data_IF_194694630568
#
_entry.id   IF_194694630568
#
_cell.length_a   1.000
_cell.length_b   1.000
_cell.length_c   1.000
_cell.angle_alpha   90.00
_cell.angle_beta   90.00
_cell.angle_gamma   90.00
#
_symmetry.space_group_name_H-M   'P 1'
#
loop_
_entity.id
_entity.type
_entity.pdbx_description
1 polymer ?
#
# COMPACT_ATOMS: atom_id res chain seq x y z
N UNK A 1 30.78 27.70 69.73
CA UNK A 1 31.32 27.32 68.20
C UNK A 1 30.10 26.42 67.89
N UNK A 2 28.57 26.69 67.21
CA UNK A 2 27.59 25.67 67.03
C UNK A 2 28.07 25.91 65.64
N UNK A 3 28.10 24.75 64.27
CA UNK A 3 28.14 24.86 63.05
C UNK A 3 27.28 24.42 62.48
N UNK A 4 26.08 24.96 62.29
CA UNK A 4 25.42 24.80 61.50
C UNK A 4 25.36 24.57 59.80
N UNK A 5 25.28 23.05 59.70
CA UNK A 5 25.63 22.20 58.18
C UNK A 5 23.98 22.98 57.97
N UNK A 6 24.24 23.34 56.44
CA UNK A 6 22.82 23.52 55.72
C UNK A 6 22.04 22.14 54.97
N UNK A 7 21.03 21.90 55.42
CA UNK A 7 19.92 21.00 55.46
C UNK A 7 19.44 21.10 54.33
N UNK A 8 19.55 22.26 53.45
CA UNK A 8 18.03 22.82 52.47
C UNK A 8 18.86 22.52 51.21
N UNK A 9 19.57 22.29 50.75
CA UNK A 9 20.34 22.23 49.36
C UNK A 9 19.87 21.03 48.75
N UNK A 10 19.93 19.98 49.91
CA UNK A 10 19.83 18.20 49.11
C UNK A 10 18.62 18.24 48.89
N UNK A 11 17.31 18.43 49.85
CA UNK A 11 15.97 18.36 49.18
C UNK A 11 15.57 19.54 47.92
N UNK A 12 16.12 20.44 47.39
CA UNK A 12 15.79 21.00 45.81
C UNK A 12 16.28 20.76 45.19
N UNK A 13 17.89 19.91 45.05
CA UNK A 13 18.80 18.85 43.91
C UNK A 13 17.90 17.92 43.60
N UNK A 14 16.88 17.29 44.79
CA UNK A 14 16.42 15.63 44.67
C UNK A 14 14.97 15.76 43.89
N UNK A 15 14.25 17.32 44.78
CA UNK A 15 12.94 17.62 43.43
C UNK A 15 13.47 18.23 42.01
N UNK A 16 14.39 18.87 41.54
CA UNK A 16 14.63 19.77 40.40
C UNK A 16 15.06 18.18 39.67
N UNK A 17 15.77 17.16 39.82
CA UNK A 17 16.29 15.74 39.86
C UNK A 17 14.90 15.06 38.98
N UNK A 18 13.69 14.97 40.43
CA UNK A 18 12.59 14.17 40.01
C UNK A 18 11.89 15.03 38.89
N UNK A 19 11.37 16.16 38.92
CA UNK A 19 11.05 17.09 37.54
C UNK A 19 10.99 17.13 36.61
N UNK A 20 12.74 17.11 36.59
CA UNK A 20 13.82 16.62 34.49
C UNK A 20 13.16 15.34 34.55
N UNK A 21 13.46 14.33 35.16
CA UNK A 21 13.25 13.05 35.02
C UNK A 21 11.48 12.73 34.73
N UNK A 22 10.95 13.24 35.18
CA UNK A 22 9.44 13.22 34.99
C UNK A 22 9.09 14.13 33.75
N UNK A 23 9.67 14.75 33.56
CA UNK A 23 9.38 15.80 32.14
C UNK A 23 10.03 15.31 30.77
N UNK A 24 11.04 14.74 31.04
CA UNK A 24 11.90 13.33 30.37
C UNK A 24 10.73 12.10 29.65
N UNK A 25 10.27 12.01 30.68
CA UNK A 25 9.22 10.56 30.45
C UNK A 25 8.29 11.24 29.77
N UNK A 26 7.75 11.72 30.66
CA UNK A 26 6.38 12.55 29.79
C UNK A 26 6.78 12.62 27.81
N UNK A 27 7.67 13.71 27.69
CA UNK A 27 8.74 13.84 26.31
C UNK A 27 8.85 12.63 25.79
N UNK A 28 9.55 11.70 25.74
CA UNK A 28 9.54 10.34 25.25
C UNK A 28 8.21 9.67 24.99
N UNK A 29 7.38 9.82 26.09
CA UNK A 29 5.65 9.17 25.96
C UNK A 29 5.02 9.71 25.12
N UNK A 30 5.09 11.09 24.81
CA UNK A 30 4.57 11.73 23.63
C UNK A 30 4.94 11.71 22.31
N UNK A 31 6.67 11.24 22.05
CA UNK A 31 7.37 10.72 21.18
C UNK A 31 6.73 9.46 20.68
N UNK A 32 6.34 8.54 21.57
CA UNK A 32 5.92 7.30 21.43
C UNK A 32 5.11 7.06 20.83
N UNK A 33 3.48 7.89 21.16
CA UNK A 33 2.31 7.71 20.75
C UNK A 33 2.73 8.77 19.28
N UNK A 34 3.57 9.83 19.14
CA UNK A 34 3.25 10.02 17.46
C UNK A 34 3.96 9.21 16.63
N UNK A 35 4.46 8.25 16.67
CA UNK A 35 5.38 7.12 16.36
C UNK A 35 4.28 6.18 15.87
N UNK A 36 3.21 5.84 16.51
CA UNK A 36 2.46 4.80 16.81
C UNK A 36 1.44 4.24 15.41
N UNK A 37 1.15 5.53 14.89
CA UNK A 37 0.32 5.36 13.55
C UNK A 37 0.96 5.59 12.43
N UNK A 38 2.30 5.90 12.26
CA UNK A 38 3.04 5.42 11.30
C UNK A 38 3.86 4.20 11.05
N UNK A 39 3.91 4.15 12.48
CA UNK A 39 4.41 2.35 12.37
C UNK A 39 3.34 1.56 11.75
N UNK A 40 2.08 1.68 12.24
CA UNK A 40 1.01 1.10 11.74
C UNK A 40 0.62 0.95 10.35
N UNK A 41 1.15 2.69 9.94
CA UNK A 41 1.26 2.13 8.07
C UNK A 41 2.44 1.38 7.52
N UNK A 42 3.35 1.31 8.36
CA UNK A 42 4.25 0.67 7.92
C UNK A 42 4.31 -0.83 7.71
N UNK A 43 3.87 -1.10 8.88
CA UNK A 43 3.65 -2.98 9.24
C UNK A 43 2.49 -2.74 8.10
N UNK A 44 1.34 -2.14 7.78
CA UNK A 44 0.83 -2.65 6.54
C UNK A 44 1.34 -3.05 5.32
N UNK A 45 2.08 -1.84 5.11
CA UNK A 45 3.05 -1.47 3.48
C UNK A 45 3.97 -3.40 3.96
N UNK A 46 4.58 -3.52 5.08
CA UNK A 46 5.95 -4.62 5.19
C UNK A 46 4.66 -5.86 4.76
N UNK A 47 3.35 -6.05 5.35
CA UNK A 47 2.70 -7.05 5.09
C UNK A 47 2.45 -7.14 3.60
N UNK A 48 1.58 -6.42 3.06
CA UNK A 48 1.14 -6.56 1.59
C UNK A 48 2.53 -6.15 0.18
N UNK A 49 3.54 -6.12 1.03
CA UNK A 49 4.79 -6.22 -0.04
C UNK A 49 5.31 -7.78 0.38
N UNK A 50 5.20 -8.00 1.68
CA UNK A 50 5.58 -9.36 1.61
C UNK A 50 4.94 -10.70 0.69
N UNK A 51 3.52 -10.46 0.84
CA UNK A 51 2.89 -11.31 -0.05
C UNK A 51 3.04 -10.96 -1.41
N UNK A 52 2.99 -9.55 -2.05
CA UNK A 52 3.08 -9.28 -3.44
C UNK A 52 4.92 -10.33 -3.48
N UNK A 53 5.59 -10.10 -3.14
CA UNK A 53 7.26 -10.48 -3.42
C UNK A 53 7.47 -11.90 -3.41
N UNK A 54 6.13 -12.66 -2.73
CA UNK A 54 5.73 -14.23 -2.77
C UNK A 54 5.20 -15.18 -3.48
N UNK A 55 4.04 -13.77 -4.61
CA UNK A 55 3.27 -14.60 -5.11
C UNK A 55 3.61 -15.54 -6.04
N UNK A 56 5.21 -14.92 -7.30
CA UNK A 56 5.75 -16.12 -8.00
C UNK A 56 6.45 -17.47 -7.45
N UNK A 57 6.74 -17.53 -6.17
CA UNK A 57 7.07 -18.46 -5.21
C UNK A 57 6.14 -19.54 -5.05
N UNK A 58 4.73 -18.92 -4.76
CA UNK A 58 3.34 -19.45 -4.17
C UNK A 58 2.78 -20.35 -5.72
N UNK A 59 2.27 -19.63 -6.67
CA UNK A 59 2.34 -20.37 -7.61
C UNK A 59 3.02 -21.34 -8.66
N UNK A 60 4.50 -21.33 -8.63
CA UNK A 60 5.66 -22.11 -8.54
C UNK A 60 5.24 -23.34 -7.52
N UNK A 61 4.82 -23.02 -6.09
CA UNK A 61 4.75 -24.05 -5.47
C UNK A 61 3.56 -25.58 -5.99
N UNK A 62 2.68 -24.64 -5.95
CA UNK A 62 1.26 -25.00 -6.40
C UNK A 62 0.80 -25.63 -7.56
N UNK A 63 2.03 -25.21 -9.19
CA UNK A 63 1.86 -25.29 -10.08
C UNK A 63 0.47 -24.48 -10.86
N UNK A 64 -0.08 -23.37 -10.25
CA UNK A 64 -1.11 -22.48 -10.57
C UNK A 64 -0.74 -21.40 -12.04
N UNK A 65 -2.13 -22.18 -12.70
CA UNK A 65 -1.61 -21.23 -14.10
C UNK A 65 -2.37 -20.33 -14.46
N UNK A 66 -1.93 -18.95 -15.10
CA UNK A 66 -2.03 -17.85 -15.29
C UNK A 66 -3.79 -17.49 -14.90
N UNK A 67 -4.43 -18.57 -15.18
CA UNK A 67 -5.82 -18.06 -15.08
C UNK A 67 -6.63 -18.74 -13.64
N UNK A 68 -5.74 -19.32 -13.17
CA UNK A 68 -5.89 -19.24 -11.69
C UNK A 68 -5.54 -18.81 -10.49
N UNK A 69 -4.19 -17.98 -11.05
CA UNK A 69 -3.60 -16.84 -10.64
C UNK A 69 -4.29 -15.72 -10.35
N UNK A 70 -5.19 -16.02 -12.02
CA UNK A 70 -6.08 -14.59 -12.05
C UNK A 70 -7.31 -14.34 -10.92
N UNK A 71 -7.96 -15.88 -10.68
CA UNK A 71 -8.70 -16.39 -10.08
C UNK A 71 -8.35 -15.94 -8.53
N UNK A 72 -7.52 -16.66 -8.17
CA UNK A 72 -6.72 -15.90 -6.96
C UNK A 72 -6.74 -14.70 -6.82
N UNK A 73 -5.94 -14.19 -7.51
CA UNK A 73 -6.18 -12.68 -7.08
C UNK A 73 -7.05 -11.72 -7.00
N UNK A 74 -8.40 -12.57 -8.10
CA UNK A 74 -9.67 -11.60 -7.61
C UNK A 74 -10.19 -12.14 -6.83
N UNK A 75 -9.89 -13.13 -5.97
CA UNK A 75 -10.92 -13.23 -4.76
C UNK A 75 -10.36 -11.99 -3.71
N UNK A 76 -9.07 -11.63 -3.46
CA UNK A 76 -8.71 -10.31 -2.98
C UNK A 76 -9.35 -9.20 -2.83
N UNK A 77 -9.82 -9.26 -4.52
CA UNK A 77 -10.66 -7.97 -4.85
C UNK A 77 -11.98 -8.15 -4.55
N UNK A 78 -12.63 -9.02 -4.61
CA UNK A 78 -14.01 -9.56 -3.71
C UNK A 78 -13.84 -9.04 -2.89
N UNK A 79 -13.11 -9.67 -1.91
CA UNK A 79 -12.66 -9.40 -0.50
C UNK A 79 -12.70 -8.18 0.44
N UNK A 80 -11.95 -7.57 -0.75
CA UNK A 80 -11.96 -6.20 -0.06
C UNK A 80 -13.18 -5.15 -0.69
N UNK A 81 -13.93 -5.70 -1.60
CA UNK A 81 -15.57 -5.24 -1.86
C UNK A 81 -16.50 -5.72 -0.47
N UNK A 82 -15.92 -6.94 -0.03
CA UNK A 82 -17.10 -7.49 1.18
C UNK A 82 -16.61 -6.92 2.36
N UNK A 83 -15.58 -6.03 2.62
CA UNK A 83 -14.92 -5.35 3.64
C UNK A 83 -15.78 -4.45 4.13
N UNK A 84 -16.40 -3.83 3.02
CA UNK A 84 -17.38 -2.12 3.32
C UNK A 84 -18.03 -2.79 4.67
N UNK A 85 -18.87 -3.20 4.77
CA UNK A 85 -20.22 -3.66 5.86
C UNK A 85 -19.09 -4.31 6.97
N UNK A 86 -18.09 -5.26 6.83
CA UNK A 86 -17.25 -5.22 7.58
C UNK A 86 -16.59 -4.57 8.74
N UNK A 87 -15.83 -3.42 8.18
CA UNK A 87 -15.26 -2.20 8.26
C UNK A 87 -16.16 -1.34 8.94
N UNK A 88 -17.35 -1.34 8.24
CA UNK A 88 -18.68 -0.01 9.32
C UNK A 88 -18.94 -0.68 10.12
N UNK A 89 -19.24 -2.29 10.60
CA UNK A 89 -19.59 -2.70 11.34
C UNK A 89 -18.85 -2.87 13.21
N UNK A 90 -17.37 -2.76 12.51
CA UNK A 90 -16.07 -2.87 13.94
C UNK A 90 -15.93 -1.68 14.01
N UNK A 91 -16.11 -0.46 13.29
CA UNK A 91 -15.73 0.90 13.04
C UNK A 91 -16.76 1.41 14.53
N UNK A 92 -18.34 1.44 13.98
CA UNK A 92 -19.27 1.79 14.37
C UNK A 92 -19.02 0.50 16.28
N UNK A 93 -18.38 0.14 16.46
CA UNK A 93 -18.46 -0.88 17.55
C UNK A 93 -17.38 -0.68 18.64
N UNK A 94 -16.37 -0.75 17.52
CA UNK A 94 -15.15 -0.45 18.02
C UNK A 94 -14.16 0.71 18.06
N UNK A 95 -14.24 1.74 17.31
CA UNK A 95 -14.06 2.72 17.10
C UNK A 95 -12.37 2.42 15.92
N UNK A 96 -11.64 3.20 15.47
CA UNK A 96 -10.91 3.14 14.69
C UNK A 96 -9.57 2.18 15.34
N UNK A 97 -9.31 2.27 16.46
CA UNK A 97 -8.07 1.81 17.17
C UNK A 97 -8.10 0.90 17.43
N UNK A 98 -9.12 0.12 18.13
CA UNK A 98 -9.49 -1.62 18.07
C UNK A 98 -9.67 -2.30 16.93
N UNK A 99 -10.17 -1.51 16.13
CA UNK A 99 -10.43 -2.00 14.38
C UNK A 99 -9.24 -2.73 13.62
N UNK A 100 -8.62 -1.01 13.63
CA UNK A 100 -7.35 -1.68 13.16
C UNK A 100 -6.28 -2.50 14.14
N UNK A 101 -6.79 -2.90 15.23
CA UNK A 101 -5.86 -3.86 15.46
C UNK A 101 -6.14 -5.01 15.35
N UNK A 102 -7.68 -5.17 15.94
CA UNK A 102 -8.24 -6.41 15.26
C UNK A 102 -8.05 -7.19 13.85
N UNK A 103 -8.24 -6.09 12.63
CA UNK A 103 -7.64 -6.37 11.15
C UNK A 103 -6.34 -6.69 11.17
N UNK A 104 -5.57 -6.08 11.74
CA UNK A 104 -4.06 -6.09 11.09
C UNK A 104 -3.76 -7.63 11.94
N UNK A 105 -4.12 -8.21 13.56
CA UNK A 105 -4.13 -9.18 13.75
C UNK A 105 -4.19 -10.02 12.98
N UNK A 106 -5.73 -10.45 12.74
CA UNK A 106 -6.17 -11.04 11.22
C UNK A 106 -5.58 -11.23 9.54
N UNK A 107 -5.19 -10.01 9.48
CA UNK A 107 -4.26 -9.71 8.62
C UNK A 107 -2.92 -10.36 8.21
N UNK A 108 -2.20 -10.66 9.46
CA UNK A 108 -0.95 -10.86 10.06
C UNK A 108 -1.33 -12.58 9.91
N UNK A 109 -2.30 -13.63 10.35
CA UNK A 109 -2.95 -14.87 10.61
C UNK A 109 -3.38 -14.95 9.03
N UNK A 110 -3.83 -14.49 7.93
CA UNK A 110 -3.95 -14.68 7.11
C UNK A 110 -2.98 -14.47 6.44
N UNK A 111 -1.61 -13.72 6.26
CA UNK A 111 -0.65 -14.24 5.67
C UNK A 111 0.30 -15.23 5.93
N UNK A 112 0.19 -15.78 7.12
CA UNK A 112 0.75 -17.09 7.29
C UNK A 112 -0.76 -18.53 7.28
N UNK A 113 -1.68 -18.02 6.98
CA UNK A 113 -2.49 -19.05 6.23
C UNK A 113 -2.26 -19.51 4.85
N UNK A 114 -2.13 -18.33 4.06
CA UNK A 114 -1.70 -18.37 2.52
C UNK A 114 -0.51 -19.29 2.44
N UNK A 115 0.75 -18.85 3.33
CA UNK A 115 1.76 -19.76 3.25
C UNK A 115 1.76 -20.77 3.57
N UNK A 116 0.82 -21.99 4.74
CA UNK A 116 0.76 -23.12 4.74
C UNK A 116 -0.42 -23.53 3.81
N UNK A 117 -1.45 -22.95 3.21
CA UNK A 117 -2.64 -23.32 2.35
C UNK A 117 -1.61 -24.68 1.09
N UNK A 118 -2.28 -25.89 1.24
CA UNK A 118 -1.67 -26.93 0.33
C UNK A 118 -2.46 -26.98 -1.18
N UNK A 119 -3.94 -26.33 -1.46
CA UNK A 119 -4.38 -26.22 -2.57
C UNK A 119 -4.69 -25.15 -2.96
N UNK A 120 -4.86 -24.62 -4.31
CA UNK A 120 -5.43 -23.56 -4.60
C UNK A 120 -6.51 -22.67 -4.28
N UNK A 121 -7.98 -23.44 -4.00
CA UNK A 121 -8.95 -23.56 -3.42
C UNK A 121 -8.72 -23.13 -1.66
N UNK A 122 -7.93 -23.31 -1.59
CA UNK A 122 -7.26 -22.78 -0.10
C UNK A 122 -6.41 -21.45 0.12
N UNK A 123 -5.95 -21.76 -0.90
CA UNK A 123 -5.10 -19.92 -1.35
C UNK A 123 -6.27 -18.79 -1.60
N UNK A 124 -7.35 -19.52 -2.70
CA UNK A 124 -8.18 -18.79 -3.00
C UNK A 124 -9.26 -18.16 -1.56
N UNK A 125 -9.42 -19.05 -0.89
CA UNK A 125 -10.29 -18.57 0.50
C UNK A 125 -9.66 -17.63 1.14
N UNK A 126 -7.81 -17.72 1.39
CA UNK A 126 -7.21 -17.40 2.70
C UNK A 126 -6.81 -15.69 1.88
N UNK A 127 -6.76 -15.93 0.38
CA UNK A 127 -6.76 -14.61 -0.33
C UNK A 127 -8.23 -13.69 -0.23
N UNK A 128 -8.89 -14.09 -0.10
CA UNK A 128 -10.40 -13.64 0.21
C UNK A 128 -10.34 -12.70 1.36
N UNK A 129 -9.77 -13.45 2.53
CA UNK A 129 -9.67 -12.89 3.59
C UNK A 129 -8.66 -12.06 3.81
N UNK A 130 -7.55 -12.41 2.72
CA UNK A 130 -6.71 -11.00 2.74
C UNK A 130 -6.85 -10.01 2.55
N UNK A 131 -8.34 -9.91 1.59
CA UNK A 131 -8.92 -8.70 0.50
C UNK A 131 -9.66 -8.07 1.61
N UNK A 132 -10.85 -8.93 2.83
CA UNK A 132 -11.51 -8.30 3.70
C UNK A 132 -10.41 -7.96 4.60
N UNK A 133 -9.60 -8.31 4.94
CA UNK A 133 -9.01 -7.90 6.49
C UNK A 133 -7.89 -6.39 6.08
N UNK A 134 -7.16 -6.69 4.74
CA UNK A 134 -6.68 -5.91 4.56
C UNK A 134 -7.30 -4.42 4.19
N UNK A 135 -7.96 -4.35 3.73
CA UNK A 135 -9.17 -3.59 3.34
C UNK A 135 -10.04 -2.69 4.79
N UNK A 136 -10.43 -3.68 5.40
CA UNK A 136 -10.65 -3.16 6.88
C UNK A 136 -9.68 -2.33 7.55
N UNK A 137 -8.47 -2.87 7.85
CA UNK A 137 -7.03 -2.64 7.85
C UNK A 137 -6.70 -0.64 7.52
N UNK A 138 -7.30 -1.03 6.04
CA UNK A 138 -6.52 0.70 5.49
C UNK A 138 -8.15 1.76 6.06
N UNK A 139 -9.35 0.72 5.99
CA UNK A 139 -9.95 2.12 6.28
C UNK A 139 -10.15 2.66 8.01
N UNK A 140 -9.33 1.43 8.47
CA UNK A 140 -9.27 2.07 9.78
C UNK A 140 -8.05 3.32 10.20
N UNK A 141 -7.38 2.66 9.46
CA UNK A 141 -6.09 3.21 9.50
C UNK A 141 -6.23 4.91 9.07
N UNK A 142 -6.61 4.92 7.64
CA UNK A 142 -7.25 6.26 7.78
C UNK A 142 -7.84 7.16 7.96
N UNK A 143 -9.10 6.40 8.34
CA UNK A 143 -9.63 6.98 9.93
C UNK A 143 -9.00 8.33 10.83
N UNK A 144 -7.99 7.12 11.06
CA UNK A 144 -7.22 7.23 12.18
C UNK A 144 -6.58 8.45 11.92
N UNK A 145 -5.88 7.91 10.69
CA UNK A 145 -4.89 9.80 10.18
C UNK A 145 -5.68 10.68 9.91
N UNK A 146 -6.89 10.64 9.51
CA UNK A 146 -8.15 12.14 9.58
C UNK A 146 -8.54 12.66 10.81
N UNK A 147 -8.58 11.83 11.52
CA UNK A 147 -8.95 11.97 13.20
C UNK A 147 -7.55 12.91 13.45
N UNK A 148 -6.46 12.63 13.42
CA UNK A 148 -5.45 13.35 14.06
C UNK A 148 -5.01 14.40 12.77
N UNK A 149 -4.95 14.37 11.75
CA UNK A 149 -4.47 15.86 10.93
C UNK A 149 -5.82 16.96 11.86
N UNK A 150 -7.00 16.13 11.94
CA UNK A 150 -8.17 17.54 12.57
C UNK A 150 -7.75 17.93 13.84
N UNK A 151 -7.54 16.80 14.78
CA UNK A 151 -6.78 17.40 16.09
C UNK A 151 -5.66 18.01 16.12
N UNK A 152 -4.91 17.59 15.08
CA UNK A 152 -3.23 18.35 14.90
C UNK A 152 -3.05 19.75 14.58
N UNK A 153 -4.07 19.96 13.18
CA UNK A 153 -4.08 20.60 12.17
C UNK A 153 -2.70 20.47 11.69
N UNK A 154 -2.13 19.92 11.61
CA UNK A 154 -1.11 19.29 10.58
C UNK A 154 -1.87 17.98 9.40
N UNK A 155 -0.85 18.46 8.44
CA UNK A 155 -1.49 17.19 7.04
C UNK A 155 -0.10 16.00 7.12
N UNK A 156 -0.88 15.04 7.30
CA UNK A 156 0.57 14.19 7.40
C UNK A 156 -0.22 13.09 6.47
N UNK A 157 -1.26 12.95 5.93
CA UNK A 157 -1.69 11.50 5.34
C UNK A 157 -0.22 11.31 4.26
N UNK A 158 -0.01 11.89 3.34
CA UNK A 158 1.03 12.03 2.40
C UNK A 158 2.22 10.93 3.03
N UNK A 159 2.54 11.52 4.37
CA UNK A 159 3.96 10.72 5.01
C UNK A 159 3.34 9.27 5.47
N UNK A 160 2.63 9.23 6.09
CA UNK A 160 2.00 8.10 6.09
C UNK A 160 1.76 7.25 5.14
N UNK A 161 1.33 7.58 4.53
CA UNK A 161 1.05 6.68 2.87
C UNK A 161 2.74 6.67 2.38
N UNK A 162 3.17 7.27 2.16
CA UNK A 162 4.98 6.84 1.97
C UNK A 162 5.51 6.13 3.00
N UNK A 163 5.09 6.05 4.33
CA UNK A 163 5.62 5.03 4.94
C UNK A 163 4.97 3.72 5.20
N UNK A 164 3.88 3.68 4.52
CA UNK A 164 3.52 2.40 3.63
C UNK A 164 4.23 1.79 2.55
N UNK A 165 4.01 3.10 1.96
CA UNK A 165 4.87 2.24 0.94
C UNK A 165 6.47 2.03 0.89
N UNK A 166 7.03 2.65 1.73
CA UNK A 166 8.72 2.34 2.35
C UNK A 166 8.79 0.75 3.13
N UNK A 167 7.23 0.73 3.55
CA UNK A 167 6.67 -0.91 4.33
C UNK A 167 6.75 -1.56 3.30
N UNK A 168 5.91 -1.35 2.45
CA UNK A 168 5.88 -2.57 1.01
C UNK A 168 7.11 -2.52 0.36
N UNK A 169 8.03 -1.59 -0.04
CA UNK A 169 9.15 -1.99 -0.52
C UNK A 169 10.12 -3.04 0.62
N UNK A 170 10.08 -2.87 1.65
CA UNK A 170 10.69 -3.07 2.72
C UNK A 170 10.50 -5.15 2.39
N UNK A 171 8.86 -5.32 2.93
CA UNK A 171 8.34 -6.36 2.86
C UNK A 171 8.65 -7.21 1.41
N UNK A 172 8.64 -6.74 0.18
CA UNK A 172 9.27 -7.24 -1.24
C UNK A 172 10.55 -7.57 -1.15
N UNK A 173 11.43 -6.67 -0.90
CA UNK A 173 12.79 -7.01 -0.68
C UNK A 173 13.05 -7.91 0.32
N UNK A 174 12.76 -8.22 1.46
CA UNK A 174 12.63 -8.99 2.25
C UNK A 174 12.08 -10.38 1.70
N UNK A 175 11.17 -10.57 0.95
CA UNK A 175 10.32 -11.80 -0.18
C UNK A 175 11.81 -11.90 -0.76
N UNK A 176 12.05 -11.06 -1.72
CA UNK A 176 12.79 -11.59 -2.56
C UNK A 176 14.15 -11.98 -1.99
N UNK A 177 15.17 -11.77 -0.93
CA UNK A 177 16.06 -12.58 0.04
C UNK A 177 15.65 -13.84 0.73
N UNK A 178 14.49 -13.75 1.01
CA UNK A 178 14.27 -14.94 1.84
C UNK A 178 13.71 -15.86 0.60
N UNK A 179 13.13 -15.62 -0.74
CA UNK A 179 13.19 -16.90 -1.89
C UNK A 179 14.50 -16.88 -2.60
N UNK A 180 15.09 -16.02 -2.42
CA UNK A 180 16.90 -16.81 -2.77
C UNK A 180 17.42 -17.52 -2.09
N UNK A 181 17.24 -17.31 -0.52
CA UNK A 181 17.88 -18.26 0.28
C UNK A 181 16.66 -19.56 0.18
N UNK A 182 15.93 -19.64 -0.66
CA UNK A 182 15.19 -20.70 -0.52
C UNK A 182 14.13 -21.08 0.62
N UNK A 183 13.99 -19.91 1.26
CA UNK A 183 13.34 -20.08 2.65
C UNK A 183 11.35 -20.36 2.06
N UNK A 184 10.88 -21.37 2.51
CA UNK A 184 9.17 -21.71 2.14
C UNK A 184 8.87 -20.45 2.61
N UNK A 185 7.51 -19.90 1.57
CA UNK A 185 7.10 -18.78 1.92
C UNK A 185 6.03 -19.09 3.44
N UNK A 186 5.93 -20.24 3.63
CA UNK A 186 5.33 -20.33 5.04
C UNK A 186 6.00 -19.78 6.52
N UNK A 187 7.39 -20.25 6.52
CA UNK A 187 8.74 -19.57 7.34
C UNK A 187 8.42 -18.33 7.13
N UNK A 188 8.81 -17.74 5.90
CA UNK A 188 8.64 -16.01 5.65
C UNK A 188 7.77 -15.55 6.29
N UNK A 189 6.47 -15.61 6.34
CA UNK A 189 4.78 -14.86 6.50
C UNK A 189 5.07 -15.36 7.92
N UNK A 190 5.14 -16.52 8.31
CA UNK A 190 5.59 -16.50 10.20
C UNK A 190 6.54 -15.60 10.84
N UNK A 191 7.59 -15.72 9.97
CA UNK A 191 9.08 -14.59 10.40
C UNK A 191 8.45 -12.98 10.36
N UNK A 192 7.41 -12.39 9.87
CA UNK A 192 6.85 -11.18 9.26
C UNK A 192 6.08 -11.52 10.53
N UNK A 193 5.26 -12.22 10.40
CA UNK A 193 3.86 -12.29 11.14
C UNK A 193 3.82 -12.09 12.93
N UNK A 194 4.83 -12.79 13.23
CA UNK A 194 5.23 -12.67 14.98
C UNK A 194 5.57 -11.26 15.87
N UNK A 195 7.00 -10.83 15.03
CA UNK A 195 7.49 -9.42 15.05
C UNK A 195 5.89 -8.18 15.20
N UNK A 196 6.14 -8.73 13.81
CA UNK A 196 4.87 -7.34 13.59
C UNK A 196 3.70 -7.24 14.40
N UNK A 197 2.73 -8.58 14.77
CA UNK A 197 1.96 -8.34 15.63
C UNK A 197 2.14 -7.88 16.86
N UNK A 198 3.62 -8.36 17.77
CA UNK A 198 4.22 -7.80 19.01
C UNK A 198 3.78 -6.25 18.81
N UNK A 199 4.46 -5.86 17.71
CA UNK A 199 4.98 -4.21 17.23
C UNK A 199 3.10 -3.55 17.37
N UNK A 200 2.49 -4.15 16.50
CA UNK A 200 1.47 -3.57 16.27
C UNK A 200 0.60 -3.67 17.34
N UNK A 201 0.51 -4.77 18.29
CA UNK A 201 -0.10 -4.54 19.70
C UNK A 201 0.31 -3.21 20.76
N UNK A 202 1.68 -3.29 20.75
CA UNK A 202 2.24 -2.46 21.10
C UNK A 202 1.78 -0.98 20.85
N UNK A 203 1.88 -0.54 19.77
CA UNK A 203 1.50 0.57 18.71
C UNK A 203 0.29 1.07 19.06
N UNK A 204 -0.81 -0.16 19.28
CA UNK A 204 -2.33 -0.12 19.37
C UNK A 204 -2.18 0.38 20.88
N UNK A 205 -1.15 -0.38 22.22
CA UNK A 205 -2.10 0.37 23.78
C UNK A 205 -1.40 1.57 23.67
N UNK A 206 -0.72 2.35 22.64
CA UNK A 206 -0.34 3.86 22.98
C UNK A 206 -0.86 4.99 22.04
N UNK A 207 -1.24 4.30 20.94
CA UNK A 207 -2.04 5.45 19.95
C UNK A 207 -3.35 5.77 20.83
N UNK A 208 -2.78 7.40 20.88
CA UNK A 208 -4.03 8.28 21.23
C UNK A 208 -4.95 9.09 20.17
N UNK A 209 -6.25 7.95 19.94
CA UNK A 209 -7.11 8.19 19.25
C UNK A 209 -8.35 7.93 20.17
N UNK A 210 -9.27 8.72 20.11
CA UNK A 210 -10.88 8.15 20.42
C UNK A 210 -11.24 7.50 19.88
N UNK A 211 -11.11 6.47 20.68
CA UNK A 211 -12.51 5.11 20.22
C UNK A 211 -13.29 5.17 20.21
N UNK A 212 -13.89 6.31 20.40
CA UNK A 212 -15.67 7.09 20.06
C UNK A 212 -16.39 6.18 18.85
N UNK A 213 -17.02 5.35 18.97
CA UNK A 213 -17.53 5.03 17.98
C UNK A 213 -18.56 5.91 16.67
N UNK A 214 -17.46 6.05 15.59
CA UNK A 214 -17.82 7.07 14.32
C UNK A 214 -18.97 6.81 13.69
N UNK A 215 -19.42 8.51 13.43
CA UNK A 215 -20.70 7.94 12.75
C UNK A 215 -20.23 7.45 11.41
N UNK A 216 -20.29 6.88 10.73
CA UNK A 216 -20.05 6.28 9.16
C UNK A 216 -21.03 7.20 8.82
N UNK A 217 -20.81 8.73 8.04
CA UNK A 217 -22.08 9.00 6.61
C UNK A 217 -22.21 7.83 6.02
N UNK A 218 -23.59 7.37 5.38
CA UNK A 218 -24.30 6.85 4.50
C UNK A 218 -23.39 7.57 3.82
N UNK A 219 -22.31 7.26 2.70
CA UNK A 219 -21.62 8.49 1.61
C UNK A 219 -22.79 7.72 0.59
N UNK A 220 -23.96 8.32 -0.65
CA UNK A 220 -24.51 8.01 -1.44
C UNK A 220 -23.45 8.15 -2.03
N UNK A 221 -22.94 6.54 -2.68
CA UNK A 221 -22.28 6.60 -3.73
C UNK A 221 -23.14 7.04 -5.03
N UNK A 222 -22.26 8.31 -5.53
CA UNK A 222 -22.36 8.63 -7.13
C UNK A 222 -21.30 8.25 -8.16
N UNK A 223 -21.52 7.57 -9.39
CA UNK A 223 -20.94 7.15 -9.88
C UNK A 223 -20.57 8.90 -10.67
N UNK A 224 -19.10 9.06 -11.04
CA UNK A 224 -18.71 10.58 -11.53
C UNK A 224 -19.38 10.70 -13.12
N UNK A 225 -19.58 11.79 -13.39
CA UNK A 225 -20.69 12.30 -14.57
C UNK A 225 -19.61 13.63 -15.18
N UNK A 226 -19.73 13.65 -16.30
CA UNK A 226 -19.00 14.25 -17.36
C UNK A 226 -17.27 14.96 -16.72
N UNK A 227 -16.60 15.72 -16.56
CA UNK A 227 -15.18 16.20 -16.23
C UNK A 227 -14.62 14.88 -15.31
N UNK A 228 -15.60 14.88 -13.99
CA UNK A 228 -14.98 13.80 -13.26
C UNK A 228 -15.18 12.29 -13.71
N UNK A 229 -15.85 12.13 -14.84
CA UNK A 229 -15.85 10.74 -15.53
C UNK A 229 -14.21 10.55 -15.74
N UNK A 230 -13.62 11.74 -16.45
CA UNK A 230 -12.24 11.19 -16.52
C UNK A 230 -10.84 10.90 -15.61
N UNK A 231 -11.41 11.77 -14.58
CA UNK A 231 -11.02 11.57 -13.36
C UNK A 231 -10.87 10.10 -12.55
N UNK A 232 -12.43 9.90 -12.68
CA UNK A 232 -12.80 8.36 -12.36
C UNK A 232 -12.02 7.19 -13.24
N UNK A 233 -12.10 7.58 -14.75
CA UNK A 233 -11.33 6.99 -15.93
C UNK A 233 -10.07 6.51 -15.44
N UNK A 234 -9.13 7.69 -15.21
CA UNK A 234 -7.47 8.00 -14.69
C UNK A 234 -7.18 6.86 -13.42
N UNK A 235 -8.03 7.19 -12.11
CA UNK A 235 -8.30 6.36 -11.47
C UNK A 235 -8.19 4.82 -11.38
N UNK A 236 -9.24 4.73 -12.17
CA UNK A 236 -9.44 3.02 -12.63
C UNK A 236 -8.32 2.42 -13.61
N UNK A 237 -7.54 2.90 -14.72
CA UNK A 237 -6.61 2.97 -15.32
C UNK A 237 -5.50 2.97 -14.31
N UNK A 238 -5.04 3.91 -13.33
CA UNK A 238 -3.89 3.91 -13.11
C UNK A 238 -3.85 2.36 -12.08
N UNK A 239 -4.59 2.38 -10.63
CA UNK A 239 -5.16 1.28 -10.04
C UNK A 239 -5.36 -0.06 -10.90
N UNK A 240 -5.54 -0.41 -11.92
CA UNK A 240 -5.15 -1.59 -13.28
C UNK A 240 -3.59 -1.72 -13.64
N UNK A 241 -3.39 -0.79 -13.58
CA UNK A 241 -1.70 -0.80 -13.80
C UNK A 241 -1.20 -1.00 -13.06
N UNK A 242 -1.28 -0.19 -11.72
CA UNK A 242 -0.17 -0.21 -10.63
C UNK A 242 -0.40 -1.64 -9.91
N UNK A 243 -1.84 -2.36 -9.69
CA UNK A 243 -1.90 -3.63 -8.92
C UNK A 243 -1.45 -4.88 -10.31
N UNK A 244 -1.93 -4.73 -11.73
CA UNK A 244 -0.85 -5.92 -12.65
C UNK A 244 0.27 -5.77 -12.25
N UNK A 245 1.04 -4.48 -12.58
CA UNK A 245 2.91 -4.60 -12.32
C UNK A 245 2.78 -5.13 -10.55
N UNK A 246 2.11 -5.09 -9.74
CA UNK A 246 2.55 -5.38 -8.26
C UNK A 246 2.62 -6.62 -8.49
N UNK A 247 1.28 -7.56 -8.87
CA UNK A 247 0.74 -8.85 -8.59
C UNK A 247 1.88 -9.62 -9.54
N UNK A 248 2.25 -9.05 -11.11
CA UNK A 248 2.30 -10.11 -12.40
C UNK A 248 3.83 -9.56 -12.62
N UNK A 249 4.38 -8.61 -12.33
CA UNK A 249 5.88 -8.25 -12.36
C UNK A 249 7.00 -9.48 -12.34
N UNK A 250 6.94 -9.97 -11.38
CA UNK A 250 7.56 -11.19 -10.84
C UNK A 250 7.21 -12.33 -11.34
N UNK A 251 6.38 -12.70 -11.87
CA UNK A 251 5.69 -13.81 -12.63
C UNK A 251 6.16 -14.02 -14.04
N UNK A 252 6.21 -12.70 -14.68
CA UNK A 252 6.69 -12.24 -16.26
C UNK A 252 8.29 -12.38 -15.69
N UNK A 253 8.97 -12.05 -14.83
CA UNK A 253 10.54 -12.14 -14.50
C UNK A 253 10.80 -13.46 -14.96
N UNK A 254 9.93 -14.75 -13.99
CA UNK A 254 10.11 -16.14 -13.94
C UNK A 254 9.83 -16.36 -15.78
N UNK A 255 8.73 -16.10 -15.76
CA UNK A 255 8.58 -17.18 -17.03
C UNK A 255 9.26 -16.66 -18.36
N UNK A 256 9.50 -15.35 -18.43
CA UNK A 256 10.03 -15.02 -20.10
C UNK A 256 11.87 -14.74 -19.81
N UNK A 257 12.02 -14.55 -18.68
CA UNK A 257 13.64 -14.89 -18.56
C UNK A 257 14.06 -15.49 -18.00
N UNK A 258 13.50 -16.57 -17.17
CA UNK A 258 13.70 -17.40 -16.46
C UNK A 258 14.30 -17.22 -15.33
N UNK A 259 14.45 -15.98 -14.64
CA UNK A 259 15.10 -15.47 -13.38
C UNK A 259 14.92 -16.25 -12.23
N UNK A 260 15.49 -16.53 -11.33
CA UNK A 260 15.81 -16.99 -9.81
C UNK A 260 14.82 -16.24 -9.06
N UNK A 261 14.03 -17.37 -8.00
CA UNK A 261 13.57 -16.95 -7.38
C UNK A 261 13.98 -15.62 -6.13
N UNK A 262 14.81 -15.37 -6.12
CA UNK A 262 15.67 -13.86 -5.45
C UNK A 262 15.67 -12.93 -6.49
N UNK A 263 15.54 -13.26 -7.88
CA UNK A 263 15.56 -12.21 -8.84
C UNK A 263 14.42 -11.58 -9.54
N UNK A 264 13.11 -12.56 -9.88
CA UNK A 264 11.87 -12.04 -9.45
C UNK A 264 10.94 -11.18 -9.11
N UNK A 265 11.09 -11.17 -7.66
CA UNK A 265 10.35 -10.30 -6.73
C UNK A 265 10.81 -8.68 -6.80
N UNK A 266 12.31 -8.67 -7.26
CA UNK A 266 12.80 -7.35 -7.46
C UNK A 266 12.00 -6.24 -8.60
N UNK A 267 11.61 -6.99 -9.39
CA UNK A 267 10.63 -6.33 -10.28
C UNK A 267 9.84 -5.00 -9.84
N UNK A 268 8.99 -5.48 -8.61
CA UNK A 268 8.11 -4.56 -7.71
C UNK A 268 8.95 -4.19 -7.02
N UNK A 269 10.28 -4.88 -6.53
CA UNK A 269 10.89 -3.28 -5.68
C UNK A 269 11.75 -2.42 -6.07
N UNK A 270 12.55 -3.04 -7.67
CA UNK A 270 12.47 -1.43 -8.52
C UNK A 270 11.60 -0.43 -8.90
N UNK A 271 10.25 -1.13 -8.91
CA UNK A 271 9.13 -0.10 -9.27
C UNK A 271 8.61 0.97 -8.22
N UNK A 272 8.54 -0.38 -7.30
CA UNK A 272 8.31 0.41 -5.56
C UNK A 272 9.13 1.89 -5.25
N UNK A 273 10.65 1.35 -5.33
CA UNK A 273 11.71 2.58 -5.24
C UNK A 273 11.78 3.53 -6.09
N UNK A 274 11.61 3.80 -7.19
CA UNK A 274 11.16 4.61 -8.19
C UNK A 274 9.66 5.43 -7.87
N UNK A 275 9.15 4.43 -7.70
CA UNK A 275 7.85 5.70 -7.17
C UNK A 275 7.98 6.38 -5.99
N UNK A 276 8.43 5.65 -4.78
CA UNK A 276 8.97 6.36 -3.50
C UNK A 276 9.89 7.80 -3.80
N UNK A 277 10.94 7.55 -4.62
CA UNK A 277 11.54 8.50 -4.91
C UNK A 277 10.77 9.58 -5.65
N UNK A 278 10.15 9.60 -6.73
CA UNK A 278 9.07 10.37 -7.29
C UNK A 278 8.57 11.25 -6.37
N UNK A 279 7.43 10.51 -5.40
CA UNK A 279 6.86 11.25 -4.61
C UNK A 279 7.28 12.01 -4.00
N UNK A 280 8.33 11.79 -3.05
CA UNK A 280 9.07 13.00 -2.50
C UNK A 280 9.44 14.49 -3.05
N UNK A 281 9.70 14.36 -4.34
CA UNK A 281 9.80 15.37 -4.86
C UNK A 281 8.09 16.08 -5.80
N UNK A 282 7.43 15.02 -6.27
CA UNK A 282 6.05 15.69 -6.49
C UNK A 282 5.28 17.30 -6.60
N UNK A 283 5.40 17.23 -5.20
CA UNK A 283 5.15 18.48 -5.07
C UNK A 283 5.53 19.98 -5.60
N UNK A 284 6.82 19.83 -5.10
CA UNK A 284 7.51 20.51 -5.81
C UNK A 284 7.87 21.02 -7.85
N UNK A 285 7.45 19.66 -8.39
CA UNK A 285 7.16 19.39 -9.50
C UNK A 285 5.79 19.56 -10.17
N UNK A 286 4.85 19.31 -8.92
CA UNK A 286 3.57 19.90 -9.48
C UNK A 286 3.44 21.48 -9.46
N UNK A 287 4.45 22.06 -8.46
CA UNK A 287 3.89 23.70 -8.24
C UNK A 287 4.87 24.45 -9.88
N UNK A 288 5.67 23.84 -10.13
CA UNK A 288 6.67 24.02 -11.66
C UNK A 288 6.19 23.77 -12.60
N UNK A 289 5.22 22.68 -12.99
CA UNK A 289 5.18 22.15 -14.51
C UNK A 289 3.27 22.00 -14.02
N UNK A 290 2.27 22.04 -13.52
CA UNK A 290 1.06 21.60 -13.22
C UNK A 290 0.84 20.32 -13.08
N UNK A 291 0.04 19.33 -12.97
CA UNK A 291 -0.71 18.37 -12.67
C UNK A 291 -0.62 17.40 -13.79
N UNK A 292 -1.44 18.26 -14.37
CA UNK A 292 -1.98 17.70 -16.07
C UNK A 292 -0.71 17.36 -16.99
N UNK A 293 0.63 17.88 -17.07
CA UNK A 293 1.25 17.80 -17.76
C UNK A 293 2.36 16.53 -16.66
N UNK A 294 2.29 16.92 -15.50
CA UNK A 294 3.30 15.65 -14.96
C UNK A 294 2.51 13.91 -15.23
N UNK A 295 1.09 13.96 -15.17
CA UNK A 295 0.64 12.78 -15.42
C UNK A 295 0.70 12.66 -16.40
N UNK A 296 0.21 13.79 -17.81
CA UNK A 296 0.69 12.83 -18.99
C UNK A 296 1.85 12.18 -19.46
N UNK A 297 2.99 13.16 -18.93
CA UNK A 297 4.28 12.99 -19.48
C UNK A 297 4.64 11.50 -18.47
N UNK A 298 4.30 11.83 -17.41
CA UNK A 298 4.46 10.37 -16.46
C UNK A 298 3.92 9.28 -16.72
N UNK A 299 2.78 9.07 -17.26
CA UNK A 299 2.28 7.96 -18.31
C UNK A 299 3.08 7.53 -19.64
N UNK A 300 3.75 8.05 -20.40
CA UNK A 300 4.67 8.46 -21.25
C UNK A 300 5.32 7.58 -20.84
N UNK A 301 6.28 8.42 -20.13
CA UNK A 301 7.63 7.51 -19.13
C UNK A 301 7.47 6.34 -18.84
N UNK A 302 6.59 5.76 -18.15
CA UNK A 302 5.99 4.34 -17.74
C UNK A 302 5.59 3.21 -18.75
N UNK A 303 4.80 3.95 -19.94
CA UNK A 303 4.45 3.13 -21.29
C UNK A 303 6.07 2.36 -21.62
N UNK A 304 7.27 3.82 -21.68
CA UNK A 304 8.75 3.33 -22.52
C UNK A 304 9.31 2.58 -21.44
N UNK A 305 9.01 2.71 -20.02
CA UNK A 305 9.62 1.81 -18.93
C UNK A 305 9.03 0.35 -19.28
N UNK A 306 7.72 -0.08 -19.03
CA UNK A 306 7.01 -1.08 -19.42
C UNK A 306 7.45 -1.79 -21.03
N UNK A 307 7.24 -0.96 -22.03
CA UNK A 307 7.87 -1.59 -23.64
C UNK A 307 9.19 -2.08 -23.38
N UNK A 308 9.95 -1.18 -22.64
CA UNK A 308 11.75 -1.66 -22.66
C UNK A 308 11.69 -2.65 -21.47
N UNK A 309 10.85 -3.12 -20.39
CA UNK A 309 11.11 -4.46 -19.44
C UNK A 309 10.40 -5.62 -20.62
N UNK A 310 9.46 -5.30 -21.38
CA UNK A 310 8.78 -6.70 -22.21
C UNK A 310 9.94 -7.10 -23.54
N UNK A 311 10.79 -5.88 -23.84
CA UNK A 311 11.85 -6.01 -24.72
C UNK A 311 12.87 -6.26 -24.21
N UNK A 312 13.08 -6.33 -23.17
CA UNK A 312 14.82 -6.34 -22.49
C UNK A 312 15.43 -7.51 -22.79
N UNK A 313 16.65 -7.36 -22.99
CA UNK A 313 17.45 -8.67 -23.69
C UNK A 313 18.04 -9.96 -22.53
N UNK A 314 17.19 -9.39 -20.85
CA UNK A 314 17.50 -9.95 -19.33
C UNK A 314 16.78 -9.57 -18.40
N UNK A 315 17.05 -10.04 -17.58
CA UNK A 315 15.75 -10.21 -16.36
C UNK A 315 16.14 -8.20 -15.62
N UNK A 316 17.71 -8.35 -15.69
CA UNK A 316 18.37 -7.11 -15.17
C UNK A 316 18.01 -6.18 -15.85
N UNK A 317 18.01 -5.99 -16.81
CA UNK A 317 17.49 -4.88 -17.93
C UNK A 317 16.31 -4.38 -17.63
N UNK A 318 15.31 -5.46 -17.95
CA UNK A 318 13.80 -5.42 -17.64
C UNK A 318 13.16 -5.25 -15.69
N UNK A 319 14.27 -4.93 -15.06
CA UNK A 319 14.40 -4.26 -13.92
C UNK A 319 14.08 -2.89 -14.00
N UNK A 320 15.18 -2.34 -14.64
CA UNK A 320 15.39 -0.95 -15.35
C UNK A 320 14.40 -0.16 -15.67
N UNK A 321 13.33 -0.99 -16.43
CA UNK A 321 12.31 -0.82 -17.34
C UNK A 321 11.00 -0.75 -16.14
N UNK A 322 11.02 -1.48 -15.11
CA UNK A 322 10.05 -1.49 -13.80
C UNK A 322 10.65 -0.42 -13.32
N UNK A 323 11.58 -0.15 -12.91
CA UNK A 323 11.80 1.11 -12.47
C UNK A 323 11.52 2.57 -12.62
N UNK A 324 11.77 2.49 -14.22
CA UNK A 324 10.70 3.71 -14.94
C UNK A 324 9.66 3.75 -15.09
N UNK A 325 8.94 2.44 -14.99
CA UNK A 325 7.56 2.59 -14.73
C UNK A 325 6.85 3.27 -13.56
N UNK A 326 7.99 3.02 -12.86
CA UNK A 326 7.24 3.43 -11.38
C UNK A 326 7.48 4.89 -10.86
N UNK A 327 8.71 5.46 -11.52
CA UNK A 327 8.94 6.91 -11.79
C UNK A 327 7.70 7.33 -12.74
N UNK A 328 7.40 6.77 -13.52
CA UNK A 328 6.08 7.51 -14.37
C UNK A 328 5.08 7.56 -14.38
N UNK A 329 4.29 6.69 -13.09
CA UNK A 329 3.07 6.04 -12.23
C UNK A 329 2.81 6.82 -11.17
N UNK A 330 3.96 7.01 -10.54
CA UNK A 330 3.76 7.88 -9.86
C UNK A 330 2.95 8.85 -8.47
N UNK A 331 2.83 9.85 -9.89
CA UNK A 331 1.93 11.08 -9.68
C UNK A 331 1.40 10.96 -9.87
N UNK A 332 0.27 9.91 -10.39
CA UNK A 332 -0.80 9.92 -11.25
C UNK A 332 -2.08 9.74 -9.93
N UNK A 333 -1.93 8.69 -9.05
CA UNK A 333 -3.16 8.87 -7.70
C UNK A 333 -3.06 10.15 -6.93
N UNK A 334 -2.14 10.98 -6.43
CA UNK A 334 -1.82 11.89 -5.49
C UNK A 334 -2.65 13.14 -5.98
N UNK A 335 -2.02 13.12 -6.83
CA UNK A 335 -3.32 14.49 -8.32
C UNK A 335 -4.45 14.16 -8.64
N UNK A 336 -4.48 12.91 -9.36
CA UNK A 336 -6.11 12.77 -9.56
C UNK A 336 -7.16 12.71 -8.19
N UNK A 337 -6.75 12.34 -6.99
CA UNK A 337 -7.24 12.60 -5.67
C UNK A 337 -7.56 13.37 -5.46
N UNK A 338 -6.18 14.59 -5.29
CA UNK A 338 -6.12 16.20 -4.96
C UNK A 338 -7.18 16.83 -5.68
N UNK A 339 -7.25 16.64 -6.91
CA UNK A 339 -8.51 17.23 -8.22
C UNK A 339 -9.47 16.52 -7.62
N UNK A 340 -9.79 15.66 -7.51
CA UNK A 340 -11.38 14.87 -7.54
C UNK A 340 -12.20 15.29 -5.96
N UNK A 341 -10.77 15.26 -4.94
CA UNK A 341 -11.08 16.00 -2.95
C UNK A 341 -11.51 17.54 -3.14
N UNK A 342 -10.73 18.77 -4.14
CA UNK A 342 -11.03 19.72 -4.79
C UNK A 342 -12.32 19.83 -5.23
N UNK A 343 -13.49 18.97 -5.91
CA UNK A 343 -14.80 19.19 -6.21
C UNK A 343 -15.74 18.71 -5.05
N UNK A 344 -15.25 18.13 -3.78
CA UNK A 344 -15.98 17.82 -2.43
C UNK A 344 -16.06 16.41 -2.21
N UNK A 345 -16.42 15.91 -1.14
CA UNK A 345 -16.35 14.29 -0.24
C UNK A 345 -16.88 13.39 -1.81
N UNK A 346 -18.32 14.05 -1.90
CA UNK A 346 -19.19 12.71 -2.47
C UNK A 346 -17.66 12.46 -4.13
N UNK A 347 -17.67 13.55 -4.69
CA UNK A 347 -16.35 13.82 -6.18
C UNK A 347 -15.08 12.72 -5.95
N UNK A 348 -14.67 12.74 -4.71
CA UNK A 348 -13.32 12.08 -4.26
C UNK A 348 -13.72 10.50 -3.91
N UNK A 349 -15.47 9.96 -3.25
CA UNK A 349 -15.76 8.93 -3.15
C UNK A 349 -16.00 7.96 -4.54
N UNK A 350 -16.38 9.04 -5.38
CA UNK A 350 -16.72 8.60 -6.66
C UNK A 350 -15.34 7.96 -7.59
N UNK A 351 -14.61 8.68 -7.51
CA UNK A 351 -13.07 8.42 -7.98
C UNK A 351 -12.60 7.46 -7.41
N UNK A 352 -12.68 7.43 -6.26
CA UNK A 352 -11.78 6.43 -5.21
C UNK A 352 -12.62 4.94 -5.18
N UNK A 353 -14.23 4.85 -5.91
CA UNK A 353 -14.52 3.79 -5.94
C UNK A 353 -14.44 3.07 -7.39
N UNK A 354 -14.45 3.83 -8.94
CA UNK A 354 -13.69 3.33 -9.96
C UNK A 354 -11.99 3.02 -9.96
N UNK A 355 -11.50 3.90 -9.09
CA UNK A 355 -9.96 3.37 -8.50
C UNK A 355 -10.05 1.50 -8.29
N UNK A 356 -10.58 1.88 -7.35
CA UNK A 356 -11.05 -0.15 -6.23
C UNK A 356 -11.45 -0.43 -7.17
N UNK A 357 -12.60 -0.39 -8.42
CA UNK A 357 -12.88 -1.52 -9.25
C UNK A 357 -11.83 -1.76 -10.36
N UNK A 358 -10.82 -0.75 -10.88
CA UNK A 358 -9.53 -0.72 -11.68
C UNK A 358 -8.89 -2.10 -10.94
N UNK A 359 -8.71 -2.04 -9.65
CA UNK A 359 -7.27 -3.39 -9.04
C UNK A 359 -8.30 -4.68 -9.04
N UNK A 360 -9.45 -4.45 -8.86
CA UNK A 360 -10.41 -5.61 -9.56
C UNK A 360 -10.43 -6.32 -10.30
N UNK A 361 -10.39 -5.90 -11.68
CA UNK A 361 -10.15 -6.13 -12.78
C UNK A 361 -8.67 -6.14 -12.99
N UNK A 362 -7.75 -5.87 -12.79
CA UNK A 362 -6.53 -5.88 -13.33
C UNK A 362 -6.23 -7.82 -13.18
N UNK A 363 -6.31 -8.24 -12.47
CA UNK A 363 -5.65 -9.81 -12.18
C UNK A 363 -6.10 -10.64 -13.61
N UNK A 364 -7.71 -10.53 -13.46
CA UNK A 364 -8.67 -10.93 -14.85
C UNK A 364 -8.10 -10.86 -15.95
N UNK A 365 -8.04 -9.58 -16.20
CA UNK A 365 -7.23 -9.14 -17.68
C UNK A 365 -5.80 -9.83 -18.01
N UNK A 366 -5.17 -9.37 -16.69
CA UNK A 366 -3.68 -9.90 -17.40
C UNK A 366 -3.66 -11.39 -17.32
N UNK A 367 -4.56 -12.30 -16.48
CA UNK A 367 -4.46 -13.35 -16.15
C UNK A 367 -5.23 -14.18 -17.80
N UNK A 368 -5.91 -13.77 -18.33
CA UNK A 368 -6.68 -13.37 -19.17
C UNK A 368 -5.74 -13.29 -21.27
N UNK A 369 -5.45 -12.66 -20.84
CA UNK A 369 -4.03 -12.23 -21.37
C UNK A 369 -2.99 -13.18 -21.79
N UNK A 370 -2.59 -13.13 -20.26
CA UNK A 370 -1.57 -14.42 -20.25
C UNK A 370 -1.61 -15.67 -20.44
N UNK A 371 -3.03 -16.58 -20.58
CA UNK A 371 -3.03 -17.51 -20.95
C UNK A 371 -3.59 -17.62 -22.39
N UNK A 372 -3.66 -16.73 -22.99
CA UNK A 372 -3.97 -17.37 -24.87
C UNK A 372 -2.76 -16.58 -25.42
N UNK A 373 -1.84 -15.29 -24.69
CA UNK A 373 -0.87 -14.73 -25.67
C UNK A 373 0.62 -14.47 -24.73
N UNK A 374 0.28 -14.91 -23.76
CA UNK A 374 1.58 -15.21 -22.89
C UNK A 374 2.25 -14.10 -22.28
N UNK A 375 2.57 -14.33 -21.18
CA UNK A 375 3.13 -13.01 -19.94
C UNK A 375 3.84 -11.85 -20.88
N UNK A 376 4.51 -11.60 -21.39
CA UNK A 376 4.64 -10.68 -22.13
C UNK A 376 4.06 -9.74 -23.00
N UNK A 377 3.25 -10.57 -23.61
CA UNK A 377 1.95 -9.60 -24.44
C UNK A 377 0.88 -9.26 -23.05
N UNK A 378 0.96 -9.42 -21.77
CA UNK A 378 0.08 -9.56 -20.58
C UNK A 378 0.75 -8.09 -19.89
N UNK A 379 2.07 -8.21 -20.11
CA UNK A 379 2.95 -6.71 -19.42
C UNK A 379 2.91 -5.65 -20.04
N UNK A 380 3.19 -5.97 -21.66
CA UNK A 380 3.20 -4.50 -22.73
C UNK A 380 1.50 -4.26 -23.09
N UNK A 381 0.48 -5.00 -22.49
CA UNK A 381 -1.19 -4.37 -22.19
C UNK A 381 -1.16 -3.40 -21.50
N UNK A 382 -0.46 -3.54 -20.88
CA UNK A 382 -0.06 -2.29 -18.82
C UNK A 382 0.71 -1.29 -19.73
N UNK A 383 1.46 -1.58 -20.53
CA UNK A 383 2.15 -0.24 -21.41
C UNK A 383 1.05 0.63 -22.12
N UNK A 384 0.17 -0.40 -22.67
CA UNK A 384 -0.56 0.34 -23.38
C UNK A 384 -1.72 0.93 -22.56
N UNK A 385 -2.23 0.72 -21.56
CA UNK A 385 -2.80 1.17 -20.40
C UNK A 385 -2.18 2.53 -20.05
N UNK A 386 -0.83 2.50 -20.16
CA UNK A 386 -0.10 3.69 -19.76
C UNK A 386 -0.34 5.03 -20.81
N UNK A 387 -0.21 4.54 -21.80
CA UNK A 387 -0.50 5.08 -23.20
C UNK A 387 -2.04 5.83 -23.02
N UNK A 388 -3.42 5.33 -22.53
CA UNK A 388 -4.25 5.51 -22.51
C UNK A 388 -4.76 6.27 -21.36
N UNK A 389 -3.58 6.32 -20.61
CA UNK A 389 -3.72 6.97 -19.12
C UNK A 389 -3.11 8.55 -19.80
N UNK A 390 -1.88 8.59 -20.71
CA UNK A 390 -1.16 9.98 -20.98
C UNK A 390 -2.80 10.61 -21.72
N UNK A 391 -3.09 10.05 -22.78
CA UNK A 391 -4.31 10.55 -23.61
C UNK A 391 -5.48 10.93 -23.14
N UNK A 392 -5.89 10.32 -21.63
CA UNK A 392 -6.75 10.64 -20.75
C UNK A 392 -6.26 12.18 -20.19
N UNK A 393 -5.37 11.73 -19.38
CA UNK A 393 -4.72 12.98 -18.07
C UNK A 393 -4.55 14.58 -19.50
N UNK A 394 -4.17 14.45 -20.68
CA UNK A 394 -3.88 15.39 -21.50
C UNK A 394 -5.27 16.09 -21.95
N UNK A 395 -6.42 15.34 -22.12
CA UNK A 395 -7.80 15.88 -21.75
C UNK A 395 -8.50 16.27 -20.46
N UNK A 396 -7.93 15.78 -19.38
CA UNK A 396 -8.77 16.09 -18.17
C UNK A 396 -8.56 17.42 -17.93
N UNK A 397 -9.01 18.25 -17.92
CA UNK A 397 -8.89 19.53 -17.28
C UNK A 397 -8.81 20.13 -16.12
N UNK A 398 -9.69 18.61 -14.98
CA UNK A 398 -9.68 19.20 -13.53
C UNK A 398 -8.38 19.16 -13.00
N UNK A 399 -7.21 18.72 -13.78
CA UNK A 399 -5.85 18.64 -13.78
C UNK A 399 -5.25 19.70 -13.88
N UNK A 400 -5.34 21.01 -14.41
CA UNK A 400 -5.08 21.92 -14.80
C UNK A 400 -4.56 22.94 -13.91
#
# INVERSE_FOLDING_TARGET
>A
MQTTVPAVDTLNTASAAGSAVASRRSKVFAQIQNLSLPVMFTIFGVIMGSWAGRIPAMAARLNISHSSLSMVLLCGGVGALLSFPVSSFLMRRCGARKTMLYSGLALLAVLVAIGIAPTVASVMGAVLMLGITASTYDVAMNAAASKREKATGKSEMSMLHGLACAGGLAGATLGSVMAGMKVAPAIHFMMVAGPMAAILWAASQVLNISDEAEQVEKKKFALPRGPMALLGLLGFLGSMSEGSIADWSGVFLKEHFHATDGLAPLALSCFSVMMLLSRLVGDKLKTRFGAQRLVTVGAVVSAMGLFFAVLAPSAHAALGGFAVAGLGLSLLFPFVFSAAGAQGPIALAGVASMAYSGTLMGPPVIGAIASHVGMQMAIGYVGVLSIVIALVASRTKLLK
#
